data_IF_143059091214
#
_entry.id   IF_143059091214
#
_cell.length_a   1.000
_cell.length_b   1.000
_cell.length_c   1.000
_cell.angle_alpha   90.00
_cell.angle_beta   90.00
_cell.angle_gamma   90.00
#
_symmetry.space_group_name_H-M   'P 1'
#
loop_
_entity.id
_entity.type
_entity.pdbx_description
1 polymer ?
#
# COMPACT_ATOMS: atom_id res chain seq x y z
N UNK A 1 16.26 -60.07 -52.59
CA UNK A 1 17.45 -59.38 -52.44
C UNK A 1 17.26 -58.45 -51.22
N UNK A 2 17.81 -58.95 -50.23
CA UNK A 2 18.25 -58.20 -48.93
C UNK A 2 18.95 -57.64 -48.81
N UNK A 3 19.07 -56.27 -48.80
CA UNK A 3 20.37 -55.09 -48.61
C UNK A 3 20.85 -55.48 -46.96
N UNK A 4 21.71 -55.05 -46.45
CA UNK A 4 22.65 -54.96 -45.03
C UNK A 4 22.07 -54.18 -44.75
N UNK A 5 21.68 -53.54 -43.45
CA UNK A 5 22.15 -52.17 -42.97
C UNK A 5 22.95 -52.20 -41.79
N UNK A 6 24.11 -51.48 -42.30
CA UNK A 6 25.30 -50.89 -41.24
C UNK A 6 24.52 -49.96 -39.95
N UNK A 7 25.14 -50.66 -38.91
CA UNK A 7 25.07 -49.91 -37.72
C UNK A 7 25.80 -48.32 -37.57
N UNK A 8 25.71 -47.32 -38.04
CA UNK A 8 26.91 -46.15 -37.32
C UNK A 8 26.69 -45.90 -36.05
N UNK A 9 27.52 -46.30 -34.69
CA UNK A 9 26.92 -45.37 -33.44
C UNK A 9 28.16 -44.46 -33.54
N UNK A 10 28.05 -43.39 -33.42
CA UNK A 10 28.49 -42.37 -33.27
C UNK A 10 28.90 -42.01 -31.84
N UNK A 11 30.73 -41.88 -31.87
CA UNK A 11 31.12 -41.62 -30.20
C UNK A 11 30.55 -40.25 -29.53
N UNK A 12 29.37 -40.44 -28.28
CA UNK A 12 29.77 -39.16 -27.64
C UNK A 12 30.09 -39.51 -26.41
N UNK A 13 30.59 -37.53 -26.94
CA UNK A 13 31.87 -37.33 -25.86
C UNK A 13 30.88 -36.86 -24.77
N UNK A 14 31.70 -37.09 -23.37
CA UNK A 14 30.28 -36.16 -22.59
C UNK A 14 31.19 -34.93 -22.16
N UNK A 15 30.53 -33.85 -22.44
CA UNK A 15 30.48 -32.19 -22.26
C UNK A 15 29.69 -32.41 -20.70
N UNK A 16 30.78 -32.37 -20.08
CA UNK A 16 30.97 -31.52 -18.46
C UNK A 16 30.61 -30.05 -18.67
N UNK A 17 29.16 -30.10 -18.33
CA UNK A 17 28.36 -28.63 -18.12
C UNK A 17 29.31 -27.87 -17.20
N UNK A 18 29.97 -26.39 -17.42
CA UNK A 18 30.50 -25.81 -16.24
C UNK A 18 29.54 -25.83 -15.00
N UNK A 19 29.58 -26.14 -13.54
CA UNK A 19 28.92 -26.08 -12.86
C UNK A 19 29.35 -24.75 -12.14
N UNK A 20 28.25 -23.41 -13.06
CA UNK A 20 28.50 -22.16 -12.15
C UNK A 20 28.15 -22.16 -10.69
N UNK A 21 29.11 -22.03 -9.94
CA UNK A 21 28.93 -21.44 -8.66
C UNK A 21 28.33 -20.63 -8.39
N UNK A 22 26.84 -20.39 -7.94
CA UNK A 22 25.80 -19.41 -7.72
C UNK A 22 26.93 -17.99 -6.81
N UNK A 23 26.94 -17.02 -7.32
CA UNK A 23 27.66 -16.01 -6.81
C UNK A 23 26.30 -15.61 -5.90
N UNK A 24 26.77 -15.27 -4.33
CA UNK A 24 26.05 -14.57 -3.79
C UNK A 24 25.44 -13.25 -4.39
N UNK A 25 23.89 -13.47 -4.61
CA UNK A 25 23.50 -12.62 -5.13
C UNK A 25 22.83 -11.38 -4.01
N UNK A 26 23.41 -10.39 -3.78
CA UNK A 26 23.50 -9.34 -2.98
C UNK A 26 22.02 -8.90 -2.98
N UNK A 27 21.31 -9.00 -1.45
CA UNK A 27 19.85 -8.46 -1.49
C UNK A 27 19.77 -7.06 -1.60
N UNK A 28 18.93 -6.31 -2.26
CA UNK A 28 18.36 -4.95 -2.21
C UNK A 28 16.97 -4.95 -1.83
N UNK A 29 17.01 -4.69 -0.68
CA UNK A 29 16.04 -4.55 -0.12
C UNK A 29 15.58 -2.69 -0.56
N UNK A 30 14.30 -2.46 -0.70
CA UNK A 30 13.32 -1.54 -0.95
C UNK A 30 12.23 -1.19 0.17
N UNK A 31 12.11 0.04 0.30
CA UNK A 31 11.34 0.36 1.36
C UNK A 31 10.17 1.81 0.72
N UNK A 32 8.65 1.52 0.90
CA UNK A 32 7.60 2.74 0.32
C UNK A 32 6.82 2.55 1.57
N UNK A 33 6.86 4.21 1.62
CA UNK A 33 6.00 4.52 2.60
C UNK A 33 5.27 5.59 1.91
N UNK A 34 3.95 5.98 2.20
CA UNK A 34 2.72 6.81 1.92
C UNK A 34 1.67 7.20 2.56
N UNK A 35 1.10 8.25 2.73
CA UNK A 35 -0.37 8.46 3.42
C UNK A 35 -1.26 9.15 2.67
N UNK A 36 -2.24 8.68 2.63
CA UNK A 36 -4.04 8.82 2.75
C UNK A 36 -4.29 9.99 3.65
N UNK A 37 -4.89 10.66 3.12
CA UNK A 37 -6.07 11.57 4.21
C UNK A 37 -7.72 11.75 3.36
N UNK A 38 -8.39 11.45 4.68
CA UNK A 38 -9.95 12.55 3.79
C UNK A 38 -10.39 12.99 5.04
N UNK A 39 -10.45 14.55 5.30
CA UNK A 39 -10.96 15.51 5.90
C UNK A 39 -12.61 15.98 6.04
N UNK A 40 -12.92 16.26 6.64
CA UNK A 40 -14.60 16.88 6.35
C UNK A 40 -15.52 16.45 5.95
N UNK A 41 -15.67 17.14 4.89
CA UNK A 41 -16.73 16.79 3.68
C UNK A 41 -15.69 16.39 2.50
N UNK A 42 -15.58 14.99 2.76
CA UNK A 42 -14.09 14.13 2.38
C UNK A 42 -13.43 14.69 1.32
N UNK A 43 -12.10 15.87 1.90
CA UNK A 43 -11.43 15.95 0.90
C UNK A 43 -10.72 14.91 1.27
N UNK A 44 -10.33 14.62 0.12
CA UNK A 44 -9.23 13.32 -0.07
C UNK A 44 -7.72 13.35 -0.54
N UNK A 45 -6.83 13.73 0.35
CA UNK A 45 -5.68 13.38 -0.31
C UNK A 45 -4.66 12.06 -0.71
N UNK A 46 -4.58 11.61 -1.88
CA UNK A 46 -3.99 10.58 -2.32
C UNK A 46 -2.48 10.10 -1.57
N UNK A 47 -1.88 8.75 -2.06
CA UNK A 47 -1.31 8.72 -1.85
C UNK A 47 0.34 9.07 -2.61
N UNK A 48 -0.23 9.81 -3.90
CA UNK A 48 0.59 9.85 -4.47
C UNK A 48 1.13 11.54 -4.47
N UNK A 49 -0.12 12.26 -3.49
CA UNK A 49 -0.23 14.10 -3.26
C UNK A 49 -1.20 14.50 -3.55
N UNK A 50 -1.73 14.41 -4.86
CA UNK A 50 -3.04 15.33 -5.50
C UNK A 50 -4.18 15.32 -4.26
N UNK A 51 -5.17 15.87 -4.18
CA UNK A 51 -6.22 15.83 -3.44
C UNK A 51 -7.52 16.29 -4.43
N UNK A 52 -8.71 15.76 -3.85
CA UNK A 52 -9.84 15.91 -4.53
C UNK A 52 -11.04 15.57 -3.79
N UNK A 53 -12.42 16.14 -4.06
CA UNK A 53 -13.53 15.87 -3.06
C UNK A 53 -14.12 15.09 -3.58
N UNK A 54 -14.14 14.48 -2.96
CA UNK A 54 -15.41 13.22 -2.93
C UNK A 54 -16.89 13.44 -2.07
N UNK A 55 -17.57 13.10 -3.63
CA UNK A 55 -19.22 13.78 -3.07
C UNK A 55 -19.79 12.54 -2.93
N UNK A 56 -20.76 12.21 -1.93
CA UNK A 56 -21.61 11.46 -1.54
C UNK A 56 -22.68 11.86 -0.71
N UNK A 57 -24.11 11.13 -0.60
CA UNK A 57 -25.35 11.52 0.10
C UNK A 57 -25.00 11.37 1.78
N UNK A 58 -25.53 11.91 2.14
CA UNK A 58 -25.56 11.53 3.83
C UNK A 58 -26.02 9.89 4.08
N UNK A 59 -25.22 9.12 4.72
CA UNK A 59 -25.35 7.81 5.23
C UNK A 59 -24.66 6.92 3.81
N UNK A 60 -23.76 7.94 3.11
CA UNK A 60 -23.28 7.13 2.00
C UNK A 60 -21.26 6.36 2.49
N UNK A 61 -21.16 4.89 2.33
CA UNK A 61 -20.20 4.46 2.44
C UNK A 61 -19.37 4.47 1.11
N UNK A 62 -18.06 5.62 1.75
CA UNK A 62 -17.10 5.81 0.62
C UNK A 62 -15.66 4.95 1.00
N UNK A 63 -15.37 4.10 -0.03
CA UNK A 63 -14.64 3.61 0.16
C UNK A 63 -13.00 4.29 0.07
N UNK A 64 -12.56 4.48 0.82
CA UNK A 64 -10.73 4.78 0.87
C UNK A 64 -9.73 4.17 0.35
N UNK A 65 -9.75 2.76 0.73
CA UNK A 65 -9.00 1.82 0.66
C UNK A 65 -9.44 0.63 0.64
N UNK A 66 -8.98 -0.77 -0.23
CA UNK A 66 -9.53 -2.01 -0.08
C UNK A 66 -8.59 -2.66 -1.12
N UNK A 67 -7.62 -3.66 -0.12
CA UNK A 67 -6.82 -4.77 -0.83
C UNK A 67 -7.00 -6.45 -0.52
N UNK A 68 -6.97 -7.34 -1.13
CA UNK A 68 -7.18 -8.66 -0.69
C UNK A 68 -8.61 -8.72 0.59
N UNK A 69 -9.46 -7.85 0.23
CA UNK A 69 -10.64 -8.37 0.96
C UNK A 69 -10.71 -7.69 2.35
N UNK A 70 -9.66 -6.55 2.47
CA UNK A 70 -9.66 -5.58 3.59
C UNK A 70 -9.56 -4.44 3.44
N UNK A 71 -10.61 -3.55 4.05
CA UNK A 71 -11.44 -2.53 3.65
C UNK A 71 -11.20 -1.29 4.73
N UNK A 72 -10.84 -0.06 4.11
CA UNK A 72 -11.13 0.99 4.88
C UNK A 72 -12.19 1.88 4.50
N UNK A 73 -13.30 2.19 5.29
CA UNK A 73 -14.30 2.93 4.62
C UNK A 73 -14.76 3.93 5.29
N UNK A 74 -15.63 5.09 4.95
CA UNK A 74 -16.14 6.15 5.86
C UNK A 74 -17.62 6.33 5.43
N UNK A 75 -18.40 6.21 6.47
CA UNK A 75 -19.57 7.03 6.49
C UNK A 75 -19.84 7.87 6.59
N UNK A 76 -20.34 8.84 5.39
CA UNK A 76 -21.29 10.29 5.56
C UNK A 76 -22.53 10.41 6.44
N UNK A 77 -22.24 11.30 7.46
CA UNK A 77 -23.28 12.20 8.51
C UNK A 77 -23.93 13.13 7.55
N UNK A 78 -25.11 13.81 8.31
CA UNK A 78 -25.56 15.05 7.72
C UNK A 78 -24.60 16.31 7.54
N UNK A 79 -25.05 17.01 6.22
CA UNK A 79 -23.96 18.06 5.40
C UNK A 79 -22.54 17.14 4.80
N UNK A 80 -22.42 15.70 4.61
CA UNK A 80 -21.79 14.99 4.08
C UNK A 80 -20.17 15.35 4.55
N UNK A 81 -20.28 15.34 5.76
CA UNK A 81 -19.15 15.09 6.97
C UNK A 81 -18.77 13.55 7.11
N UNK A 82 -17.61 13.20 7.17
CA UNK A 82 -17.32 11.91 7.49
C UNK A 82 -17.83 11.68 9.48
N UNK A 83 -18.90 10.87 9.39
CA UNK A 83 -19.27 10.63 11.20
C UNK A 83 -18.87 9.31 11.37
N UNK A 84 -18.33 8.19 10.66
CA UNK A 84 -18.13 7.03 10.59
C UNK A 84 -16.70 6.17 10.29
N UNK A 85 -15.78 5.72 10.76
CA UNK A 85 -15.04 5.19 10.32
C UNK A 85 -14.82 3.34 10.54
N UNK A 86 -14.66 2.80 9.05
CA UNK A 86 -14.81 1.28 8.97
C UNK A 86 -13.65 0.49 8.63
N UNK A 87 -12.89 -0.80 9.69
CA UNK A 87 -12.36 -0.95 8.77
C UNK A 87 -12.85 -2.83 9.50
N UNK A 88 -13.00 -3.46 7.49
CA UNK A 88 -13.20 -4.82 7.81
C UNK A 88 -14.30 -4.86 8.26
N UNK A 89 -15.17 -3.56 7.49
CA UNK A 89 -16.97 -4.10 8.52
C UNK A 89 -17.00 -3.47 9.95
N UNK A 90 -16.07 -3.63 10.42
CA UNK A 90 -16.72 -2.85 11.99
C UNK A 90 -15.96 -1.50 11.97
N UNK A 91 -17.09 -0.70 13.06
CA UNK A 91 -16.84 0.67 12.99
C UNK A 91 -15.85 0.45 14.32
N UNK A 92 -14.87 1.55 13.70
CA UNK A 92 -13.42 1.70 14.54
C UNK A 92 -13.65 2.91 14.87
N UNK A 93 -14.58 4.24 14.29
CA UNK A 93 -14.17 5.67 14.80
C UNK A 93 -15.60 6.22 14.65
N UNK A 94 -16.42 6.79 15.53
CA UNK A 94 -17.75 7.37 15.39
C UNK A 94 -17.64 8.41 15.79
N UNK A 95 -18.60 9.27 15.37
CA UNK A 95 -18.56 11.00 16.03
C UNK A 95 -19.60 10.87 17.73
N UNK A 96 -20.23 9.64 17.52
CA UNK A 96 -20.48 9.74 19.28
C UNK A 96 -20.25 9.17 20.26
N UNK A 97 -18.58 8.37 19.79
CA UNK A 97 -17.73 7.92 20.83
C UNK A 97 -16.87 9.44 21.18
N UNK A 98 -16.82 10.57 20.19
CA UNK A 98 -15.80 11.18 19.87
C UNK A 98 -15.33 11.84 21.55
N UNK A 99 -14.79 12.27 23.04
CA UNK A 99 -14.37 12.92 23.87
C UNK A 99 -15.11 14.63 23.30
N UNK A 100 -15.23 14.92 24.17
CA UNK A 100 -15.29 16.78 24.00
C UNK A 100 -14.36 17.40 23.79
N UNK A 101 -13.52 17.09 23.76
CA UNK A 101 -12.30 17.93 23.89
C UNK A 101 -10.87 17.20 23.30
N UNK A 102 -10.82 16.03 22.80
CA UNK A 102 -9.39 15.36 22.32
C UNK A 102 -9.61 14.89 21.00
N UNK A 103 -8.59 14.56 20.28
CA UNK A 103 -7.88 13.94 19.29
C UNK A 103 -8.14 12.67 19.96
N UNK A 104 -8.68 11.72 19.98
CA UNK A 104 -8.77 10.49 19.94
C UNK A 104 -7.95 10.03 17.83
N UNK A 105 -6.98 9.07 18.36
CA UNK A 105 -6.74 8.24 17.10
C UNK A 105 -6.46 7.02 17.90
N UNK A 106 -7.78 6.13 16.56
CA UNK A 106 -7.14 5.02 16.75
C UNK A 106 -6.05 4.67 16.00
N UNK A 107 -5.55 3.24 16.48
CA UNK A 107 -4.18 2.36 15.72
C UNK A 107 -4.90 1.59 15.15
N UNK A 108 -5.24 0.98 13.92
CA UNK A 108 -5.11 -0.63 13.98
C UNK A 108 -4.18 -0.63 12.91
N UNK A 109 -2.87 -1.96 13.73
CA UNK A 109 -1.68 -1.93 12.74
C UNK A 109 -1.78 -3.17 12.18
N UNK A 110 -2.12 -3.35 10.67
CA UNK A 110 -2.24 -4.82 9.65
C UNK A 110 -0.72 -5.27 9.53
N UNK A 111 -0.35 -6.44 9.81
CA UNK A 111 1.06 -7.27 9.38
C UNK A 111 0.72 -8.00 8.50
N UNK A 112 1.61 -8.58 7.77
CA UNK A 112 2.00 -10.11 6.61
C UNK A 112 0.53 -9.96 5.81
N UNK A 113 0.69 -9.06 4.99
CA UNK A 113 -0.47 -8.83 4.11
C UNK A 113 -0.47 -9.99 2.52
N UNK A 114 0.97 -10.19 2.50
CA UNK A 114 0.98 -11.08 1.43
C UNK A 114 2.24 -12.30 1.12
N UNK A 115 1.30 -13.39 0.70
CA UNK A 115 2.67 -14.41 0.11
C UNK A 115 2.83 -14.02 -1.33
N UNK A 116 2.62 -12.59 -2.01
CA UNK A 116 3.08 -12.56 -3.03
C UNK A 116 4.23 -12.13 -3.09
N UNK A 117 5.51 -12.41 -3.73
CA UNK A 117 7.05 -12.52 -3.69
C UNK A 117 7.36 -11.37 -4.74
N UNK A 118 7.84 -10.18 -4.72
CA UNK A 118 8.99 -10.22 -3.58
C UNK A 118 8.64 -9.73 -2.44
N UNK A 119 7.36 -9.07 -2.49
CA UNK A 119 6.67 -8.84 -1.00
C UNK A 119 7.06 -9.48 0.21
N UNK A 120 8.23 -8.64 1.29
CA UNK A 120 8.84 -9.12 2.41
C UNK A 120 7.70 -8.71 3.76
N UNK A 121 7.06 -7.36 3.76
CA UNK A 121 6.33 -6.64 4.61
C UNK A 121 5.34 -5.65 3.72
N UNK A 122 4.00 -5.60 4.48
CA UNK A 122 3.35 -4.48 4.61
C UNK A 122 2.68 -3.96 5.73
N UNK A 123 2.99 -2.84 6.43
CA UNK A 123 2.35 -1.97 7.37
C UNK A 123 1.53 -1.39 7.16
N UNK A 124 0.23 -1.56 7.36
CA UNK A 124 -1.28 -0.25 7.33
C UNK A 124 -1.44 0.33 8.65
N UNK A 125 -1.61 1.62 9.10
CA UNK A 125 -1.89 1.93 10.34
C UNK A 125 -3.43 3.53 9.98
N UNK A 126 -4.19 3.07 10.44
CA UNK A 126 -5.52 3.38 10.38
C UNK A 126 -5.74 4.71 11.76
N UNK A 127 -5.66 6.18 11.18
CA UNK A 127 -5.92 6.58 12.40
C UNK A 127 -7.22 7.51 11.71
N UNK A 128 -7.92 7.70 12.96
CA UNK A 128 -9.42 8.55 12.89
C UNK A 128 -9.35 9.41 13.77
N UNK A 129 -9.45 11.19 14.05
CA UNK A 129 -9.15 12.27 14.38
C UNK A 129 -10.73 13.25 14.54
N UNK A 130 -11.74 13.37 15.72
CA UNK A 130 -12.75 13.76 16.34
C UNK A 130 -11.95 15.35 15.97
N UNK A 131 -13.16 16.16 15.70
CA UNK A 131 -13.19 17.54 15.54
C UNK A 131 -14.20 17.99 15.91
N UNK A 132 -14.61 19.16 15.50
CA UNK A 132 -15.79 20.41 15.93
C UNK A 132 -15.68 21.28 14.55
N UNK A 133 -17.22 21.03 13.74
CA UNK A 133 -17.36 21.60 12.79
C UNK A 133 -18.40 22.87 13.19
N UNK A 134 -18.85 23.81 12.29
CA UNK A 134 -17.70 23.90 11.01
C UNK A 134 -16.50 24.77 12.08
N UNK A 135 -15.30 25.17 11.10
CA UNK A 135 -14.55 25.98 12.24
C UNK A 135 -15.38 26.97 12.69
N UNK A 136 -15.46 27.31 13.59
CA UNK A 136 -15.16 28.49 14.93
C UNK A 136 -16.55 28.73 14.84
N UNK A 137 -17.41 27.10 15.05
CA UNK A 137 -18.91 27.33 15.79
C UNK A 137 -19.04 27.57 17.20
N UNK A 138 -20.32 27.93 17.05
CA UNK A 138 -20.80 28.49 18.54
C UNK A 138 -20.16 29.76 18.82
N UNK A 139 -20.22 30.46 18.08
CA UNK A 139 -19.88 32.16 18.35
C UNK A 139 -21.09 33.01 18.50
N UNK A 140 -21.31 33.89 18.67
CA UNK A 140 -22.29 34.39 18.55
C UNK A 140 -22.82 34.84 16.72
N UNK A 141 -23.70 35.04 16.41
CA UNK A 141 -24.04 34.81 15.11
C UNK A 141 -23.73 33.64 13.97
N UNK A 142 -23.17 32.36 14.59
CA UNK A 142 -22.49 31.22 14.13
C UNK A 142 -23.31 29.97 13.99
N UNK A 143 -23.24 28.98 13.38
CA UNK A 143 -23.84 27.63 13.66
C UNK A 143 -23.87 27.15 14.38
N UNK A 144 -24.49 26.30 15.09
CA UNK A 144 -24.23 25.29 15.84
C UNK A 144 -23.03 24.21 15.73
N UNK A 145 -22.29 23.89 16.70
CA UNK A 145 -21.43 23.21 16.71
C UNK A 145 -21.77 21.71 16.62
N UNK A 146 -21.33 20.95 15.53
CA UNK A 146 -21.18 19.77 15.40
C UNK A 146 -19.58 18.61 15.39
N UNK A 147 -19.59 17.42 15.52
CA UNK A 147 -18.75 16.57 15.81
C UNK A 147 -18.40 16.01 14.47
N UNK A 148 -17.04 15.79 13.92
CA UNK A 148 -17.15 15.10 12.57
C UNK A 148 -15.46 14.67 12.55
N UNK A 149 -15.21 13.11 11.90
CA UNK A 149 -13.87 13.06 12.27
C UNK A 149 -13.23 12.97 10.75
N UNK A 150 -11.90 13.24 10.83
CA UNK A 150 -10.77 13.48 9.81
C UNK A 150 -10.24 11.55 10.03
N UNK A 151 -9.77 11.17 8.88
CA UNK A 151 -9.32 10.20 8.43
C UNK A 151 -7.94 9.88 8.02
N UNK A 152 -6.75 9.57 8.49
CA UNK A 152 -5.65 9.06 8.06
C UNK A 152 -4.96 7.44 8.01
N UNK A 153 -4.58 7.42 6.50
CA UNK A 153 -4.18 5.84 5.96
C UNK A 153 -2.46 5.84 6.22
N UNK A 154 -1.77 5.82 6.74
CA UNK A 154 -0.57 5.57 6.56
C UNK A 154 -0.21 3.95 6.13
N UNK A 155 0.46 3.53 5.34
CA UNK A 155 1.02 2.39 5.07
C UNK A 155 2.67 2.47 4.20
N UNK A 156 3.38 1.72 4.90
CA UNK A 156 4.70 1.04 4.17
C UNK A 156 4.66 -0.15 3.87
N UNK A 157 6.00 -0.26 3.04
CA UNK A 157 6.29 -1.73 2.71
C UNK A 157 7.14 -2.11 2.26
N UNK A 158 7.97 -3.11 2.53
CA UNK A 158 9.26 -3.41 1.99
C UNK A 158 9.55 -4.80 1.44
N UNK A 159 9.97 -4.69 0.33
CA UNK A 159 10.51 -5.89 -0.99
C UNK A 159 11.57 -5.87 -1.26
N UNK A 160 12.10 -7.32 -1.79
CA UNK A 160 13.60 -7.76 -2.66
C UNK A 160 13.28 -6.90 -4.23
N UNK A 161 14.31 -6.42 -4.58
CA UNK A 161 14.63 -5.75 -6.04
C UNK A 161 15.35 -7.01 -7.14
N UNK A 162 16.05 -7.94 -5.79
CA UNK A 162 16.93 -9.27 -6.75
C UNK A 162 16.43 -10.00 -7.79
N UNK A 163 15.87 -9.41 -8.69
CA UNK A 163 16.07 -10.51 -9.79
C UNK A 163 14.55 -9.60 -10.83
N UNK A 164 13.24 -9.03 -10.29
CA UNK A 164 12.09 -9.35 -10.36
C UNK A 164 11.40 -8.17 -9.91
N UNK A 165 11.66 -6.91 -9.79
CA UNK A 165 11.20 -6.02 -9.07
C UNK A 165 10.19 -5.67 -9.95
N UNK A 166 8.69 -5.69 -9.50
CA UNK A 166 7.66 -5.46 -10.07
C UNK A 166 7.51 -4.49 -11.21
N UNK A 167 7.99 -3.62 -11.41
CA UNK A 167 8.33 -2.31 -11.85
C UNK A 167 9.77 -2.05 -12.17
N UNK A 168 10.53 -1.38 -13.23
CA UNK A 168 11.45 -0.71 -13.50
C UNK A 168 11.46 0.53 -12.76
N UNK A 169 10.36 1.13 -12.36
CA UNK A 169 10.28 2.49 -11.62
C UNK A 169 8.97 2.11 -10.54
N UNK A 170 9.68 1.51 -9.19
CA UNK A 170 8.57 1.24 -8.46
C UNK A 170 8.49 2.50 -7.75
N UNK A 171 6.78 3.23 -7.66
CA UNK A 171 6.39 3.96 -6.99
C UNK A 171 5.16 2.72 -6.02
N UNK A 172 5.27 4.23 -4.77
CA UNK A 172 3.86 3.40 -4.05
C UNK A 172 3.13 2.76 -4.47
N UNK A 173 2.37 3.73 -4.92
CA UNK A 173 1.15 3.42 -5.75
C UNK A 173 0.75 2.58 -7.19
N UNK A 174 1.82 2.55 -7.76
CA UNK A 174 2.21 1.22 -8.85
C UNK A 174 1.99 -0.16 -8.58
N UNK A 175 2.86 0.04 -6.98
CA UNK A 175 3.12 -1.38 -6.25
C UNK A 175 1.19 -1.62 -5.43
N UNK A 176 1.07 -0.64 -5.14
CA UNK A 176 -0.17 -1.51 -4.40
C UNK A 176 -1.45 -1.24 -5.80
N UNK A 177 -1.70 -0.52 -6.44
CA UNK A 177 -2.91 -0.67 -7.82
C UNK A 177 -2.70 -1.99 -8.67
N UNK A 178 -1.35 -1.74 -9.13
CA UNK A 178 -0.81 -3.00 -10.23
C UNK A 178 -0.83 -4.04 -9.75
N UNK A 179 0.32 -4.18 -8.68
CA UNK A 179 1.17 -5.40 -7.72
C UNK A 179 -0.02 -6.36 -7.13
N UNK A 180 -0.54 -5.32 -6.17
CA UNK A 180 -1.30 -5.77 -5.35
C UNK A 180 -2.85 -5.71 -5.67
N UNK A 181 -3.65 -5.06 -6.62
CA UNK A 181 -4.55 -4.82 -6.92
C UNK A 181 -5.48 -4.20 -5.53
N UNK A 182 -4.87 -3.50 -5.21
CA UNK A 182 -5.30 -2.53 -3.86
C UNK A 182 -6.17 -1.39 -4.71
N UNK A 183 -7.65 -0.98 -4.04
CA UNK A 183 -8.58 -0.54 -5.25
C UNK A 183 -9.06 1.01 -3.64
N UNK A 184 -9.47 2.13 -4.74
CA UNK A 184 -10.25 3.17 -3.33
C UNK A 184 -10.35 4.54 -3.30
N UNK A 185 -10.66 5.38 -2.78
CA UNK A 185 -9.98 6.73 -2.91
C UNK A 185 -9.30 7.38 -2.78
N UNK A 186 -7.98 6.78 -1.91
CA UNK A 186 -6.49 7.15 -1.37
C UNK A 186 -5.68 7.27 -3.03
N UNK A 187 -6.56 6.50 -3.82
CA UNK A 187 -5.62 6.50 -5.44
C UNK A 187 -6.42 7.24 -6.42
N UNK A 188 -5.75 7.98 -7.29
CA UNK A 188 -6.29 9.38 -8.14
C UNK A 188 -6.27 8.38 -9.33
N UNK A 189 -7.28 8.35 -10.08
CA UNK A 189 -8.36 8.19 -11.19
C UNK A 189 -6.86 8.45 -12.05
N UNK A 190 -6.05 7.85 -12.86
CA UNK A 190 -4.71 7.95 -13.58
C UNK A 190 -4.96 8.46 -14.87
N UNK A 191 -5.92 8.89 -15.29
CA UNK A 191 -6.40 9.33 -16.66
C UNK A 191 -5.58 11.27 -16.81
N UNK A 192 -4.97 11.40 -15.84
CA UNK A 192 -4.26 12.82 -15.81
C UNK A 192 -2.53 12.87 -15.42
N UNK A 193 -1.98 12.06 -15.72
CA UNK A 193 -1.13 11.98 -14.67
C UNK A 193 0.54 13.01 -14.98
N UNK A 194 0.62 13.92 -14.59
CA UNK A 194 1.93 14.41 -14.01
C UNK A 194 2.44 13.73 -12.73
N UNK A 195 2.86 12.39 -12.79
CA UNK A 195 3.98 11.75 -11.68
C UNK A 195 4.28 12.73 -10.89
N UNK A 196 3.50 12.69 -9.43
CA UNK A 196 4.28 13.23 -8.40
C UNK A 196 5.17 12.41 -7.81
N UNK A 197 5.54 13.34 -7.32
CA UNK A 197 7.61 13.12 -6.93
C UNK A 197 7.65 11.29 -6.46
N UNK A 198 8.53 11.08 -7.73
CA UNK A 198 9.36 9.32 -7.26
C UNK A 198 9.74 9.15 -6.26
N UNK A 199 9.57 9.91 -4.99
CA UNK A 199 10.55 10.06 -3.69
C UNK A 199 9.81 8.62 -2.76
N UNK A 200 8.67 8.43 -2.54
CA UNK A 200 8.38 7.63 -2.01
C UNK A 200 8.52 5.82 -2.10
N UNK A 201 9.56 5.73 -2.37
CA UNK A 201 10.38 4.24 -2.33
C UNK A 201 12.02 4.70 -2.13
N UNK A 202 12.27 4.38 -1.19
CA UNK A 202 13.96 3.96 -1.07
C UNK A 202 14.40 2.71 -0.80
N UNK A 203 15.24 2.48 -2.00
CA UNK A 203 16.31 1.06 -2.17
C UNK A 203 17.57 0.93 -1.61
N UNK A 204 17.55 0.31 0.04
CA UNK A 204 19.22 0.29 0.03
C UNK A 204 20.20 -0.32 -1.21
N UNK A 205 21.32 0.13 -0.33
CA UNK A 205 22.40 -0.66 -1.44
C UNK A 205 22.11 -2.08 -1.23
N UNK A 206 23.27 -2.71 -2.33
CA UNK A 206 23.02 -4.56 -2.29
C UNK A 206 23.56 -5.24 -1.07
N UNK A 207 22.89 -5.30 -0.16
CA UNK A 207 23.68 -5.86 1.03
C UNK A 207 24.67 -7.39 0.56
N UNK A 208 25.99 -7.27 0.43
CA UNK A 208 26.72 -8.67 0.01
C UNK A 208 26.52 -9.74 1.35
N UNK A 209 25.96 -10.54 1.11
CA UNK A 209 25.64 -12.02 2.34
C UNK A 209 26.96 -12.02 2.41
N UNK A 210 27.15 -12.11 3.62
CA UNK A 210 28.55 -13.04 4.35
C UNK A 210 29.25 -13.89 3.71
N UNK A 211 30.02 -13.88 2.86
CA UNK A 211 30.82 -15.37 2.14
C UNK A 211 31.02 -16.04 3.27
N UNK A 212 30.04 -17.59 3.35
CA UNK A 212 30.28 -18.34 3.98
C UNK A 212 31.88 -18.93 4.31
N UNK A 213 33.03 -19.17 5.04
CA UNK A 213 34.31 -18.95 4.54
C UNK A 213 34.19 -20.71 4.19
N UNK A 214 34.70 -20.78 3.18
CA UNK A 214 35.02 -22.24 2.75
C UNK A 214 36.50 -22.67 3.09
N UNK A 215 35.84 -23.55 4.77
CA UNK A 215 37.11 -24.41 5.11
C UNK A 215 37.89 -25.41 3.92
N UNK A 216 38.69 -25.07 3.43
CA UNK A 216 38.84 -26.20 2.44
C UNK A 216 40.35 -27.11 3.00
N UNK A 217 39.56 -28.84 2.92
CA UNK A 217 40.49 -29.17 3.76
C UNK A 217 41.60 -30.29 2.70
#
# INVERSE_FOLDING_TARGET
TSKPTVPTSKPTVPTNKPTRTASPTSETICRCESHCSAEYDPHVSTFDGPAYNVYGDAEAEIKLYEIEGRKVSVILQKNNYIGQVKFDGAIVGDVAGCPVNTSHSFLTKVNNFTNKEPMQSQDMELRAACLWAPYRCGQPGRPACFRILNVDLLKSFEFNQNGEAPFEDPTFTRIEEDFLDATGKCFYDQRNRSLGEANQCKCGAPTQSPSTPTTQA
#
